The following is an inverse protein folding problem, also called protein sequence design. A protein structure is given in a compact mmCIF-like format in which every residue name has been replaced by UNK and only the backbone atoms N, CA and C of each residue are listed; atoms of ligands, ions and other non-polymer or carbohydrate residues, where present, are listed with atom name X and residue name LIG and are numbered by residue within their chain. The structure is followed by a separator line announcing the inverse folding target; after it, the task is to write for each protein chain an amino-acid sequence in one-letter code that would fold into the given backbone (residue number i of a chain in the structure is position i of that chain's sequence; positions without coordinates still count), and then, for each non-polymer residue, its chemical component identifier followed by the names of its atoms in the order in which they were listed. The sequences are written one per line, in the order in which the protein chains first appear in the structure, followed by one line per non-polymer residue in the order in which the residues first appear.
data_IF_135481884028
#
_entry.id   IF_135481884028
#
_cell.length_a   1.000
_cell.length_b   1.000
_cell.length_c   1.000
_cell.angle_alpha   90.00
_cell.angle_beta   90.00
_cell.angle_gamma   90.00
#
_symmetry.space_group_name_H-M   'P 1'
#
loop_
_entity.id
_entity.type
_entity.pdbx_description
1 polymer ?
#
# COMPACT_ATOMS: atom_id res chain seq x y z
N UNK A 1 -11.61 -16.43 60.23
CA UNK A 1 -12.51 -15.79 58.77
C UNK A 1 -11.07 -15.48 57.61
N UNK A 2 -11.66 -16.28 57.15
CA UNK A 2 -10.85 -16.26 55.75
C UNK A 2 -10.79 -14.41 54.60
N UNK A 3 -9.81 -13.84 54.55
CA UNK A 3 -9.75 -13.29 53.82
C UNK A 3 -8.66 -13.49 52.61
N UNK A 4 -8.87 -13.72 51.22
CA UNK A 4 -8.19 -14.06 50.41
C UNK A 4 -8.98 -12.54 49.47
N UNK A 5 -7.73 -11.36 49.24
CA UNK A 5 -7.55 -11.00 48.05
C UNK A 5 -7.11 -9.52 48.03
N UNK A 6 -6.03 -9.79 47.79
CA UNK A 6 -5.62 -8.08 47.31
C UNK A 6 -4.70 -8.48 45.90
N UNK A 7 -4.88 -9.04 44.82
CA UNK A 7 -3.72 -9.39 43.89
C UNK A 7 -3.36 -8.31 43.47
N UNK A 8 -2.72 -8.21 43.92
CA UNK A 8 -0.78 -6.91 43.56
C UNK A 8 -0.75 -7.67 42.55
N UNK A 9 -1.19 -7.15 41.53
CA UNK A 9 -0.85 -6.68 40.05
C UNK A 9 0.95 -6.62 40.23
N UNK A 10 1.51 -7.79 40.07
CA UNK A 10 3.19 -7.69 40.11
C UNK A 10 3.33 -7.18 38.78
N UNK A 11 3.44 -6.03 38.43
CA UNK A 11 4.23 -5.25 37.53
C UNK A 11 5.39 -5.76 37.36
N UNK A 12 5.83 -7.32 37.15
CA UNK A 12 6.90 -7.86 36.37
C UNK A 12 6.70 -7.77 35.60
N UNK A 13 8.41 -7.23 34.74
CA UNK A 13 8.42 -7.77 33.40
C UNK A 13 8.44 -9.29 33.44
N UNK A 14 7.68 -9.53 32.42
CA UNK A 14 7.57 -10.84 32.00
C UNK A 14 8.63 -11.24 31.35
N UNK A 15 9.42 -12.08 32.49
CA UNK A 15 10.56 -12.94 31.63
C UNK A 15 11.22 -13.33 30.75
N UNK A 16 10.26 -13.74 29.67
CA UNK A 16 9.73 -14.66 28.60
C UNK A 16 10.17 -13.55 27.18
N UNK A 17 9.63 -11.77 27.61
CA UNK A 17 9.57 -11.02 27.24
C UNK A 17 11.37 -10.83 27.10
N UNK A 18 11.49 -10.27 28.34
CA UNK A 18 13.03 -9.91 28.74
C UNK A 18 14.06 -11.21 27.54
N UNK A 19 13.32 -12.54 27.71
CA UNK A 19 14.15 -13.58 27.11
C UNK A 19 13.97 -13.50 25.32
N UNK A 20 13.09 -13.11 25.09
CA UNK A 20 12.97 -12.81 23.88
C UNK A 20 13.39 -11.85 22.72
N UNK A 21 13.73 -10.39 23.68
CA UNK A 21 14.63 -9.08 23.49
C UNK A 21 16.22 -9.98 23.28
N UNK A 22 16.74 -10.61 24.44
CA UNK A 22 17.92 -11.06 24.57
C UNK A 22 18.32 -11.73 23.40
N UNK A 23 17.07 -12.54 22.89
CA UNK A 23 17.01 -13.58 21.76
C UNK A 23 17.39 -13.02 19.95
N UNK A 24 16.16 -12.23 20.55
CA UNK A 24 16.68 -10.92 19.06
C UNK A 24 17.76 -10.10 18.90
N UNK A 25 18.67 -8.95 19.88
CA UNK A 25 20.16 -8.74 20.08
C UNK A 25 20.93 -9.75 19.81
N UNK A 26 20.90 -10.83 19.86
CA UNK A 26 21.77 -11.80 19.46
C UNK A 26 21.31 -12.37 18.29
N UNK A 27 19.97 -12.00 17.73
CA UNK A 27 19.82 -12.55 15.77
C UNK A 27 19.46 -13.93 15.94
N UNK A 28 18.75 -14.65 17.18
CA UNK A 28 18.77 -15.93 16.84
C UNK A 28 16.89 -15.41 16.67
N UNK A 29 16.75 -15.09 15.20
CA UNK A 29 15.02 -14.83 15.19
C UNK A 29 14.02 -16.00 15.40
N UNK A 30 14.64 -17.44 15.49
CA UNK A 30 13.60 -18.50 15.69
C UNK A 30 13.68 -18.40 16.87
N UNK A 31 14.27 -18.36 17.94
CA UNK A 31 14.54 -18.75 19.49
C UNK A 31 13.71 -17.05 19.47
N UNK A 32 13.38 -16.02 19.04
CA UNK A 32 12.93 -14.58 19.78
C UNK A 32 11.55 -14.52 19.35
N UNK A 33 11.02 -15.11 17.56
CA UNK A 33 10.04 -14.83 17.39
C UNK A 33 9.09 -16.17 18.49
N UNK A 34 9.77 -17.36 18.44
CA UNK A 34 9.16 -18.69 19.62
C UNK A 34 8.24 -18.46 20.86
N UNK A 35 9.44 -16.65 21.40
CA UNK A 35 9.57 -16.51 22.52
C UNK A 35 8.03 -15.40 22.96
N UNK A 36 8.34 -14.75 21.67
CA UNK A 36 7.14 -14.02 21.61
C UNK A 36 5.61 -13.92 21.27
N UNK A 37 5.77 -15.30 20.56
CA UNK A 37 5.05 -15.88 20.46
C UNK A 37 4.18 -16.24 21.53
N UNK A 38 4.86 -17.44 22.32
CA UNK A 38 4.36 -17.31 23.60
C UNK A 38 4.17 -16.78 24.75
N UNK A 39 4.65 -15.34 24.53
CA UNK A 39 4.05 -14.17 25.11
C UNK A 39 2.49 -13.48 25.35
N UNK A 40 2.60 -13.76 23.45
CA UNK A 40 1.44 -12.98 22.96
C UNK A 40 -0.15 -14.28 23.55
N UNK A 41 0.80 -15.88 23.64
CA UNK A 41 -0.59 -16.44 23.99
C UNK A 41 -1.21 -16.48 25.10
N UNK A 42 -0.45 -15.55 26.32
CA UNK A 42 -0.68 -15.35 27.89
C UNK A 42 -1.51 -14.16 27.91
N UNK A 43 -0.53 -12.75 26.61
CA UNK A 43 -0.69 -11.49 26.94
C UNK A 43 -1.18 -11.27 25.51
N UNK A 44 -2.39 -11.40 25.03
CA UNK A 44 -2.76 -11.18 23.38
C UNK A 44 -2.62 -10.14 23.26
N UNK A 45 -2.48 -8.79 24.23
CA UNK A 45 -2.17 -7.58 23.35
C UNK A 45 -1.02 -6.61 23.81
N UNK A 46 0.12 -7.52 24.26
CA UNK A 46 1.32 -7.35 24.75
C UNK A 46 1.94 -6.62 23.65
N UNK A 47 1.80 -5.08 23.72
CA UNK A 47 2.40 -4.07 22.76
C UNK A 47 4.23 -4.59 21.95
N UNK A 48 4.85 -5.11 23.16
CA UNK A 48 6.39 -5.42 22.92
C UNK A 48 6.54 -6.78 22.39
N UNK A 49 5.78 -7.66 22.59
CA UNK A 49 6.27 -8.81 21.99
C UNK A 49 4.94 -8.52 20.67
N UNK A 50 4.23 -7.92 19.99
CA UNK A 50 3.92 -7.28 18.79
C UNK A 50 4.95 -6.74 17.43
N UNK A 51 5.79 -5.42 18.83
CA UNK A 51 6.16 -5.21 18.06
C UNK A 51 8.02 -5.96 17.55
N UNK A 52 8.32 -6.48 18.88
CA UNK A 52 8.97 -7.70 18.49
C UNK A 52 8.96 -8.84 17.07
N UNK A 53 8.06 -9.08 17.09
CA UNK A 53 7.55 -9.64 16.02
C UNK A 53 7.13 -9.22 14.81
N UNK A 54 7.07 -7.95 14.47
CA UNK A 54 6.84 -7.05 13.59
C UNK A 54 8.15 -6.87 12.97
N UNK A 55 9.12 -6.64 14.13
CA UNK A 55 10.81 -6.19 13.36
C UNK A 55 11.37 -7.71 13.18
N UNK A 56 10.74 -8.86 13.63
CA UNK A 56 11.84 -10.26 13.22
C UNK A 56 10.77 -9.90 12.05
N UNK A 57 10.12 -9.52 11.63
CA UNK A 57 9.33 -9.83 9.98
C UNK A 57 10.01 -9.14 8.97
N UNK A 58 10.09 -7.65 9.54
CA UNK A 58 10.89 -6.84 8.80
C UNK A 58 12.03 -7.50 8.48
N UNK A 59 13.06 -7.84 9.10
CA UNK A 59 14.15 -8.30 9.06
C UNK A 59 14.08 -9.45 7.83
N UNK A 60 13.17 -9.86 8.31
CA UNK A 60 13.34 -11.31 6.62
C UNK A 60 12.18 -11.37 6.02
N UNK A 61 11.94 -9.46 5.23
CA UNK A 61 11.31 -8.85 4.30
C UNK A 61 10.06 -10.07 4.11
N UNK A 62 9.48 -9.51 5.47
CA UNK A 62 7.62 -10.57 5.24
C UNK A 62 6.75 -9.30 5.56
N UNK A 63 6.99 -8.47 5.07
CA UNK A 63 5.94 -7.31 4.89
C UNK A 63 4.69 -7.45 5.25
N UNK A 64 4.13 -8.05 4.62
CA UNK A 64 2.83 -8.79 4.86
C UNK A 64 2.50 -8.72 6.78
N UNK A 65 3.65 -10.15 7.36
CA UNK A 65 3.29 -10.21 8.66
C UNK A 65 3.61 -9.05 9.31
N UNK A 66 5.09 -8.13 9.11
CA UNK A 66 4.79 -6.89 9.53
C UNK A 66 3.74 -5.87 9.96
N UNK A 67 2.85 -5.86 8.85
CA UNK A 67 1.77 -4.73 8.72
C UNK A 67 1.10 -5.30 9.82
N UNK A 68 0.82 -6.54 9.53
CA UNK A 68 -0.25 -7.58 10.18
C UNK A 68 0.28 -7.36 12.04
N UNK A 69 1.24 -7.48 12.24
CA UNK A 69 1.51 -7.18 13.76
C UNK A 69 1.19 -5.53 14.25
N UNK A 70 2.17 -4.18 13.19
CA UNK A 70 1.41 -2.95 13.42
C UNK A 70 0.19 -2.59 13.73
N UNK A 71 -0.44 -2.87 12.67
CA UNK A 71 -2.25 -2.75 12.58
C UNK A 71 -3.01 -2.95 14.13
N UNK A 72 -2.05 -4.45 14.37
CA UNK A 72 -2.69 -4.96 16.11
C UNK A 72 -1.89 -4.12 17.53
N UNK A 73 -1.36 -3.27 16.86
CA UNK A 73 -0.40 -2.53 18.12
C UNK A 73 -1.76 -1.68 18.65
N UNK A 74 -1.93 -0.49 17.12
CA UNK A 74 -2.74 0.87 16.87
C UNK A 74 -4.31 0.30 17.55
N UNK A 75 -4.51 -0.68 17.20
CA UNK A 75 -5.68 -1.18 17.80
C UNK A 75 -5.60 -1.34 19.13
N UNK A 76 -4.67 -1.77 19.47
CA UNK A 76 -4.81 -1.75 21.52
C UNK A 76 -4.19 -0.70 21.86
N UNK A 77 -3.36 0.06 21.20
CA UNK A 77 -2.38 1.09 21.66
C UNK A 77 -2.83 2.62 20.21
N UNK A 78 -3.61 3.27 20.07
CA UNK A 78 -3.83 4.11 18.92
C UNK A 78 -2.49 5.07 19.44
N UNK A 79 -2.14 5.03 20.77
CA UNK A 79 -0.94 6.58 20.61
C UNK A 79 0.21 5.92 19.88
N UNK A 80 0.41 4.67 19.85
CA UNK A 80 1.60 3.75 19.72
C UNK A 80 2.37 4.74 18.32
N UNK A 81 3.77 5.57 18.37
CA UNK A 81 4.35 6.33 17.40
C UNK A 81 4.82 5.24 16.95
N UNK A 82 5.85 4.18 17.48
CA UNK A 82 6.52 3.36 16.78
C UNK A 82 5.75 2.62 15.64
N UNK A 83 4.67 2.18 16.32
CA UNK A 83 3.52 1.36 15.24
C UNK A 83 3.14 2.43 14.08
N UNK A 84 2.54 3.88 14.08
CA UNK A 84 2.08 4.25 13.20
C UNK A 84 3.32 4.83 12.33
N UNK A 85 4.65 5.25 13.09
CA UNK A 85 5.77 5.97 11.81
C UNK A 85 5.86 4.11 10.83
N UNK A 86 6.03 3.38 11.57
CA UNK A 86 6.73 2.16 10.70
C UNK A 86 5.12 1.88 10.09
N UNK A 87 4.63 1.65 10.26
CA UNK A 87 3.32 0.97 9.55
C UNK A 87 3.15 2.11 8.08
N UNK A 88 2.93 3.33 8.60
CA UNK A 88 2.96 4.67 7.51
C UNK A 88 4.14 4.65 6.01
N UNK A 89 5.82 3.90 6.90
CA UNK A 89 6.49 3.71 6.24
C UNK A 89 6.34 2.14 5.10
N UNK A 90 5.44 1.39 5.87
CA UNK A 90 5.19 -0.10 5.49
C UNK A 90 4.04 -0.29 4.29
N UNK A 91 3.39 0.63 4.46
CA UNK A 91 2.26 0.99 3.74
C UNK A 91 2.25 2.08 2.79
N UNK A 92 3.35 2.93 2.61
CA UNK A 92 3.69 4.04 2.06
C UNK A 92 2.98 3.98 0.57
N UNK A 93 2.18 4.89 0.53
CA UNK A 93 0.93 5.30 -1.20
C UNK A 93 0.48 3.77 -1.56
N UNK A 94 1.71 3.33 -1.75
CA UNK A 94 1.57 1.85 -2.91
C UNK A 94 0.37 0.93 -2.21
N UNK A 95 0.25 0.38 -1.13
CA UNK A 95 -0.52 -0.66 -0.23
C UNK A 95 -1.60 -0.31 0.19
N UNK A 96 -2.04 1.01 0.09
CA UNK A 96 -3.13 1.71 0.71
C UNK A 96 -4.37 1.55 -0.44
N UNK A 97 -3.28 2.08 -1.66
CA UNK A 97 -3.75 2.60 -2.67
C UNK A 97 -4.10 0.89 -3.64
N UNK A 98 -3.93 -0.25 -3.33
CA UNK A 98 -3.70 -1.61 -3.56
C UNK A 98 -4.94 -2.37 -3.47
N UNK A 99 -5.66 -1.79 -2.26
CA UNK A 99 -7.39 -2.46 -1.43
C UNK A 99 -8.00 -1.65 -2.53
N UNK A 100 -9.02 -1.82 -3.15
CA UNK A 100 -9.70 -1.75 -4.17
C UNK A 100 -11.10 -1.36 -3.06
N UNK A 101 -11.09 -1.77 -2.14
CA UNK A 101 -12.32 -1.81 -1.19
C UNK A 101 -12.29 -0.67 -0.07
N UNK A 102 -10.75 -0.68 0.30
CA UNK A 102 -10.61 0.82 0.90
C UNK A 102 -11.00 2.09 0.20
N UNK A 103 -9.95 2.19 -1.04
CA UNK A 103 -10.18 2.92 -2.22
C UNK A 103 -11.67 3.39 -2.23
N UNK A 104 -12.33 2.61 -2.43
CA UNK A 104 -13.99 3.44 -2.43
C UNK A 104 -14.14 3.70 -1.33
N UNK A 105 -13.99 3.52 -0.16
CA UNK A 105 -14.90 4.09 1.04
C UNK A 105 -13.89 5.33 1.03
N UNK A 106 -12.53 5.48 0.12
CA UNK A 106 -11.92 7.13 0.44
C UNK A 106 -12.91 7.96 -0.54
N UNK A 107 -12.98 7.41 -1.62
CA UNK A 107 -13.73 7.77 -2.43
C UNK A 107 -14.94 8.87 -2.17
N UNK A 108 -15.86 7.90 -1.26
CA UNK A 108 -16.89 8.43 -0.44
C UNK A 108 -16.59 9.88 0.49
N UNK A 109 -15.77 9.34 1.02
CA UNK A 109 -15.38 10.89 1.71
C UNK A 109 -14.76 12.01 1.76
N UNK A 110 -14.52 11.19 0.09
CA UNK A 110 -13.44 13.20 -0.81
C UNK A 110 -13.61 12.47 -1.83
N UNK A 111 -14.50 12.67 -2.80
CA UNK A 111 -15.15 12.25 -4.01
C UNK A 111 -14.58 13.24 -5.34
N UNK A 112 -14.02 14.00 -4.93
CA UNK A 112 -12.80 14.91 -6.11
C UNK A 112 -11.90 15.01 -5.69
N UNK A 113 -10.93 13.88 -4.88
CA UNK A 113 -10.19 13.11 -4.90
C UNK A 113 -8.83 12.86 -6.20
N UNK A 114 -8.48 13.48 -7.46
CA UNK A 114 -8.03 12.93 -8.56
C UNK A 114 -7.29 11.86 -8.80
N UNK A 115 -6.20 11.70 -6.88
CA UNK A 115 -5.31 10.44 -6.96
C UNK A 115 -6.12 9.64 -6.53
N UNK A 116 -7.08 9.75 -5.97
CA UNK A 116 -7.73 8.43 -5.21
C UNK A 116 -8.29 7.56 -6.73
N UNK A 117 -8.80 8.29 -7.32
CA UNK A 117 -9.10 7.92 -8.94
C UNK A 117 -7.96 7.19 -9.93
N UNK A 118 -7.02 8.13 -10.05
CA UNK A 118 -5.79 7.67 -10.65
C UNK A 118 -5.25 6.20 -10.07
N UNK A 119 -5.38 6.17 -8.34
CA UNK A 119 -4.34 4.95 -7.76
C UNK A 119 -5.82 3.73 -7.70
N UNK A 120 -7.08 4.05 -8.49
CA UNK A 120 -8.22 3.25 -8.44
C UNK A 120 -7.78 2.72 -10.19
N UNK A 121 -7.78 3.33 -10.41
CA UNK A 121 -7.38 3.16 -12.31
C UNK A 121 -6.34 2.01 -12.02
N UNK A 122 -4.95 2.38 -11.34
CA UNK A 122 -3.81 1.88 -11.35
C UNK A 122 -4.31 0.60 -11.22
N UNK A 123 -4.98 -0.15 -9.91
CA UNK A 123 -5.67 -1.37 -9.00
C UNK A 123 -5.83 -2.28 -10.21
N UNK A 124 -7.03 -1.59 -10.94
CA UNK A 124 -7.27 -2.48 -11.97
C UNK A 124 -7.05 -2.43 -12.93
N UNK A 125 -5.91 -1.78 -13.75
CA UNK A 125 -5.01 -1.95 -14.81
C UNK A 125 -4.01 -3.01 -14.39
N UNK A 126 -3.83 -3.42 -12.76
CA UNK A 126 -2.58 -4.34 -12.44
C UNK A 126 -3.48 -5.56 -12.53
N UNK A 127 -5.23 -5.19 -12.32
CA UNK A 127 -5.51 -6.67 -12.38
C UNK A 127 -6.29 -7.09 -14.00
N UNK A 128 -5.93 -6.45 -14.43
CA UNK A 128 -6.21 -6.66 -16.43
C UNK A 128 -7.85 -6.03 -16.78
N UNK A 129 -8.42 -5.48 -15.28
CA UNK A 129 -9.83 -4.72 -15.47
C UNK A 129 -9.84 -3.57 -16.50
N UNK A 130 -9.05 -3.12 -17.47
CA UNK A 130 -9.28 -2.26 -18.24
C UNK A 130 -10.60 -1.26 -18.62
N UNK A 131 -11.43 -1.85 -18.67
CA UNK A 131 -12.73 -0.84 -18.75
C UNK A 131 -13.04 0.15 -16.96
N UNK A 132 -12.72 -0.64 -15.87
CA UNK A 132 -12.80 -0.11 -14.96
C UNK A 132 -11.50 1.14 -14.45
N UNK A 133 -10.55 0.67 -15.40
CA UNK A 133 -9.23 1.07 -15.23
C UNK A 133 -9.33 2.85 -16.14
N UNK A 134 -9.69 2.74 -17.25
CA UNK A 134 -10.29 3.63 -18.19
C UNK A 134 -11.32 4.55 -17.71
N UNK A 135 -12.30 3.86 -17.10
CA UNK A 135 -13.16 4.72 -16.30
C UNK A 135 -12.80 5.66 -14.94
N UNK A 136 -11.71 5.08 -14.22
CA UNK A 136 -10.64 5.78 -12.96
C UNK A 136 -10.33 6.61 -13.74
N UNK A 137 -9.64 6.48 -14.57
CA UNK A 137 -8.42 7.04 -14.91
C UNK A 137 -8.77 8.37 -15.55
N UNK A 138 -10.20 8.28 -16.10
CA UNK A 138 -11.06 9.36 -16.75
C UNK A 138 -11.34 10.40 -15.30
N UNK A 139 -11.80 10.04 -14.83
CA UNK A 139 -11.98 10.61 -13.26
C UNK A 139 -11.43 11.58 -12.96
N UNK A 140 -9.96 10.82 -12.93
CA UNK A 140 -8.93 11.58 -12.09
C UNK A 140 -8.61 12.78 -12.76
N UNK A 141 -7.96 12.14 -14.73
CA UNK A 141 -8.28 13.48 -16.12
C UNK A 141 -9.41 14.17 -15.69
N UNK A 142 -10.47 14.29 -15.56
CA UNK A 142 -11.32 14.83 -15.67
C UNK A 142 -11.36 15.99 -14.49
N UNK A 143 -10.74 15.68 -13.37
CA UNK A 143 -10.75 16.45 -11.89
C UNK A 143 -9.19 17.45 -11.60
N UNK A 144 -8.45 16.67 -12.85
CA UNK A 144 -7.25 17.64 -13.00
C UNK A 144 -6.51 17.05 -14.16
N UNK A 145 -6.87 18.10 -14.99
CA UNK A 145 -6.83 17.66 -16.98
C UNK A 145 -5.65 18.71 -17.14
N UNK A 146 -4.50 19.14 -16.74
CA UNK A 146 -3.35 19.26 -16.30
C UNK A 146 -2.20 18.23 -16.20
N UNK A 147 -2.69 17.06 -15.56
CA UNK A 147 -1.87 16.23 -15.31
C UNK A 147 -1.21 15.06 -16.74
N UNK A 148 0.23 15.18 -16.94
CA UNK A 148 0.40 14.39 -18.09
C UNK A 148 0.03 13.05 -17.99
N UNK A 149 0.63 12.61 -16.87
CA UNK A 149 0.78 11.20 -15.89
C UNK A 149 -0.90 10.40 -16.17
N UNK A 150 -2.03 11.60 -16.18
CA UNK A 150 -3.47 10.91 -16.15
C UNK A 150 -4.04 10.60 -17.39
N UNK A 151 -3.50 11.72 -18.42
CA UNK A 151 -3.73 11.33 -19.95
C UNK A 151 -2.88 10.06 -20.25
N UNK A 152 -1.89 10.09 -20.00
CA UNK A 152 -1.11 8.52 -20.49
C UNK A 152 -1.90 7.74 -20.03
N UNK A 153 -2.01 7.56 -18.75
CA UNK A 153 -2.62 5.75 -18.00
C UNK A 153 -3.70 6.06 -18.82
N UNK A 154 -4.91 6.95 -19.11
CA UNK A 154 -6.10 7.34 -19.54
C UNK A 154 -5.89 6.41 -20.88
N UNK A 155 -5.24 6.95 -22.18
CA UNK A 155 -4.49 6.49 -23.57
C UNK A 155 -3.94 4.83 -22.99
N UNK A 156 -3.48 4.67 -21.87
CA UNK A 156 -2.81 2.97 -21.82
C UNK A 156 -3.96 1.99 -21.74
N UNK A 157 -5.17 2.13 -20.81
CA UNK A 157 -6.51 1.91 -20.64
C UNK A 157 -7.64 1.83 -22.04
N UNK A 158 -7.07 2.94 -22.35
CA UNK A 158 -7.71 2.88 -23.92
C UNK A 158 -7.09 1.80 -25.36
N UNK A 159 -5.93 2.14 -24.93
CA UNK A 159 -4.88 1.18 -26.14
C UNK A 159 -5.02 -0.54 -26.00
N UNK A 160 -5.20 -0.60 -24.70
CA UNK A 160 -5.89 -1.83 -23.88
C UNK A 160 -6.84 -2.47 -24.52
N UNK A 161 -8.15 -1.31 -24.50
CA UNK A 161 -9.48 -2.11 -24.84
C UNK A 161 -9.37 -1.75 -26.46
N UNK A 162 -8.19 -1.46 -27.14
CA UNK A 162 -8.54 -1.30 -28.98
C UNK A 162 -9.21 -0.40 -29.29
N UNK A 163 -9.38 0.82 -28.48
CA UNK A 163 -9.70 1.97 -29.18
C UNK A 163 -8.68 2.69 -29.53
N UNK A 164 -8.40 2.65 -30.15
CA UNK A 164 -6.99 3.14 -30.99
C UNK A 164 -7.40 4.36 -31.69
N UNK A 165 -8.03 5.21 -31.82
CA UNK A 165 -8.37 6.76 -31.85
C UNK A 165 -8.54 7.84 -30.63
N UNK A 166 -9.40 7.35 -29.69
CA UNK A 166 -9.51 7.46 -28.36
C UNK A 166 -7.96 7.89 -28.15
N UNK A 167 -7.55 6.12 -27.99
CA UNK A 167 -5.95 6.13 -27.18
C UNK A 167 -4.57 6.96 -27.75
N UNK A 168 -4.49 7.28 -29.25
CA UNK A 168 -4.08 8.20 -29.85
C UNK A 168 -4.40 9.73 -29.65
N UNK A 169 -5.61 10.39 -29.48
CA UNK A 169 -6.00 11.48 -28.54
C UNK A 169 -5.39 11.86 -27.57
N UNK A 170 -5.40 10.84 -26.25
CA UNK A 170 -4.66 11.00 -25.21
C UNK A 170 -3.24 10.87 -25.25
N UNK A 171 -2.35 10.20 -26.07
CA UNK A 171 -1.25 10.14 -26.04
C UNK A 171 -0.58 11.48 -26.65
N UNK A 172 -1.55 11.93 -27.30
CA UNK A 172 -0.58 12.99 -28.11
C UNK A 172 -0.87 14.28 -26.71
N UNK A 173 -2.31 14.35 -26.50
CA UNK A 173 -2.45 15.06 -24.65
C UNK A 173 -1.83 14.97 -23.72
N UNK A 174 -1.32 13.51 -23.65
CA UNK A 174 0.08 13.58 -22.54
C UNK A 174 1.21 13.88 -23.05
N UNK A 175 1.50 14.05 -23.69
CA UNK A 175 2.67 14.72 -24.67
C UNK A 175 2.73 15.95 -24.81
N UNK A 176 1.27 17.33 -25.07
CA UNK A 176 1.01 18.43 -25.10
C UNK A 176 1.51 18.72 -23.60
N UNK A 177 0.85 17.89 -22.22
CA UNK A 177 0.86 18.42 -21.05
C UNK A 177 2.13 17.53 -20.20
N UNK A 178 3.67 17.47 -21.01
CA UNK A 178 4.14 16.57 -20.56
C UNK A 178 5.25 17.82 -20.30
N UNK A 179 5.99 18.33 -19.16
CA UNK A 179 6.83 18.94 -18.75
C UNK A 179 8.25 18.28 -18.41
N UNK A 180 9.23 18.88 -17.87
CA UNK A 180 10.57 18.37 -17.64
C UNK A 180 10.70 17.01 -16.49
N UNK A 181 9.66 16.76 -16.27
CA UNK A 181 9.26 15.67 -15.24
C UNK A 181 8.05 14.88 -15.70
N UNK A 182 8.10 13.88 -15.49
CA UNK A 182 6.78 12.81 -15.74
C UNK A 182 6.99 11.50 -15.23
N UNK A 183 5.79 10.43 -15.11
CA UNK A 183 6.39 9.23 -14.61
C UNK A 183 6.32 8.22 -15.87
N UNK A 184 6.79 8.27 -17.10
CA UNK A 184 6.75 7.80 -18.11
C UNK A 184 7.97 8.39 -19.15
N UNK A 185 8.06 7.32 -20.07
CA UNK A 185 9.20 7.61 -21.12
C UNK A 185 8.80 8.63 -22.37
N UNK A 186 9.18 9.54 -22.24
CA UNK A 186 8.89 10.47 -23.45
C UNK A 186 8.97 9.51 -25.06
N UNK A 187 10.19 9.23 -24.93
CA UNK A 187 10.73 8.42 -25.83
C UNK A 187 9.82 7.24 -26.61
N UNK A 188 9.38 6.25 -25.74
CA UNK A 188 7.99 5.53 -25.58
C UNK A 188 6.66 5.71 -26.14
N UNK A 189 6.27 7.15 -25.72
CA UNK A 189 5.03 7.54 -25.80
C UNK A 189 5.27 8.34 -27.63
N UNK A 190 6.16 8.86 -27.79
CA UNK A 190 6.41 8.82 -29.17
C UNK A 190 6.61 8.17 -30.17
N UNK A 191 6.74 6.93 -29.78
CA UNK A 191 7.21 5.89 -30.56
C UNK A 191 5.76 5.17 -30.53
N UNK A 192 4.88 5.13 -29.57
CA UNK A 192 3.76 4.93 -29.47
C UNK A 192 2.55 5.17 -30.59
N UNK A 193 2.97 6.35 -30.00
CA UNK A 193 1.95 7.45 -31.04
C UNK A 193 2.27 7.42 -32.49
N UNK A 194 3.54 7.21 -33.16
CA UNK A 194 3.80 7.05 -34.51
C UNK A 194 3.23 5.89 -34.65
N UNK A 195 3.24 4.45 -34.19
CA UNK A 195 2.92 3.41 -34.60
C UNK A 195 1.58 3.16 -33.97
N UNK A 196 0.81 3.90 -33.39
CA UNK A 196 -0.47 3.99 -33.77
C UNK A 196 -1.07 5.09 -35.32
N UNK A 197 -0.17 5.69 -35.60
CA UNK A 197 -0.48 6.73 -36.49
C UNK A 197 -0.26 5.49 -37.76
N UNK A 198 0.63 4.86 -37.78
CA UNK A 198 0.55 3.81 -38.80
C UNK A 198 -0.29 2.31 -39.33
N UNK A 199 -1.41 2.70 -38.06
CA UNK A 199 -2.08 1.96 -38.31
C UNK A 199 -1.65 0.35 -37.57
N UNK A 200 -0.87 0.30 -36.46
CA UNK A 200 -0.33 -0.90 -35.97
C UNK A 200 -0.94 -1.02 -34.71
N UNK A 201 -1.52 -1.57 -34.31
CA UNK A 201 -2.82 -2.73 -33.25
C UNK A 201 -1.69 -2.69 -31.90
N UNK A 202 -2.30 -2.81 -30.48
CA UNK A 202 -1.39 -3.49 -29.54
C UNK A 202 -1.05 -4.93 -29.46
N UNK A 203 0.39 -4.77 -29.14
CA UNK A 203 1.03 -6.42 -28.78
C UNK A 203 0.57 -7.05 -27.67
N UNK A 204 -0.63 -7.87 -27.30
CA UNK A 204 -0.73 -8.49 -26.56
C UNK A 204 0.05 -9.08 -25.71
#
# INVERSE_FOLDING_TARGET
SIRISKKRKESSVNPRLGKAWLAYQQQNFVQAERLYKQVLQRYPDNRDAMLGLAAIAMYQNRDNVARHYYKRVLKTHPGDNVARVTLQSLTGSGDTLKDSSRLKHWLQSEPNNPQLYFALGNHQADSGNWKEAQHAYFEAFRLAPTRADYAFNLAIALDQLALQTQALNYYRKARELAGSTTLFSIKQLEQRISRLEQGEEPTL
#
